data_IF_412771630583
#
_entry.id   IF_412771630583
#
_cell.length_a   1.000
_cell.length_b   1.000
_cell.length_c   1.000
_cell.angle_alpha   90.00
_cell.angle_beta   90.00
_cell.angle_gamma   90.00
#
_symmetry.space_group_name_H-M   'P 1'
#
loop_
_entity.id
_entity.type
_entity.pdbx_description
1 polymer ?
#
# COMPACT_ATOMS: atom_id res chain seq x y z
N UNK A 1 3.11 19.22 17.19
CA UNK A 1 3.61 18.09 16.97
C UNK A 1 2.58 17.67 15.71
N UNK A 2 2.29 17.04 14.68
CA UNK A 2 1.06 16.84 14.11
C UNK A 2 0.98 15.46 14.40
N UNK A 3 -0.27 14.79 15.18
CA UNK A 3 -0.32 13.61 15.33
C UNK A 3 -0.23 12.35 14.01
N UNK A 4 0.00 11.17 13.76
CA UNK A 4 -0.27 10.71 12.65
C UNK A 4 -1.65 10.24 12.07
N UNK A 5 -1.08 10.34 10.95
CA UNK A 5 -1.58 11.35 9.30
C UNK A 5 -2.36 10.08 9.33
N UNK A 6 -3.80 9.47 9.56
CA UNK A 6 -4.46 8.66 9.18
C UNK A 6 -4.92 8.49 7.63
N UNK A 7 -4.58 8.18 6.49
CA UNK A 7 -4.70 7.67 5.34
C UNK A 7 -6.27 7.16 4.99
N UNK A 8 -7.07 7.51 4.98
CA UNK A 8 -8.63 7.40 4.48
C UNK A 8 -8.78 5.64 4.74
N UNK A 9 -8.05 5.01 5.68
CA UNK A 9 -8.10 3.70 5.90
C UNK A 9 -8.99 3.29 7.25
N UNK A 10 -10.54 3.82 7.36
CA UNK A 10 -11.35 3.46 8.58
C UNK A 10 -12.01 2.22 8.50
N UNK A 11 -11.56 1.54 7.51
CA UNK A 11 -12.40 -0.25 7.28
C UNK A 11 -11.56 -1.24 7.64
N UNK A 12 -12.42 -2.20 8.58
CA UNK A 12 -12.05 -3.12 8.84
C UNK A 12 -12.08 -4.62 8.01
N UNK A 13 -11.80 -4.46 6.54
CA UNK A 13 -11.57 -4.90 5.06
C UNK A 13 -10.69 -5.92 5.56
N UNK A 14 -9.18 -5.03 6.09
CA UNK A 14 -7.91 -6.09 6.01
C UNK A 14 -8.20 -7.13 7.40
N UNK A 15 -8.47 -7.24 8.30
CA UNK A 15 -9.05 -8.04 9.16
C UNK A 15 -10.19 -8.67 8.81
N UNK A 16 -11.68 -8.23 7.99
CA UNK A 16 -12.76 -8.83 7.15
C UNK A 16 -11.92 -10.18 6.25
N UNK A 17 -10.91 -9.76 5.71
CA UNK A 17 -10.17 -10.82 4.74
C UNK A 17 -9.68 -11.95 5.21
N UNK A 18 -8.68 -11.30 6.00
CA UNK A 18 -8.09 -12.28 7.12
C UNK A 18 -8.83 -12.99 7.37
N UNK A 19 -10.20 -12.92 7.92
CA UNK A 19 -11.07 -13.60 8.88
C UNK A 19 -12.03 -14.63 8.05
N UNK A 20 -12.18 -14.48 6.71
CA UNK A 20 -12.44 -15.14 5.39
C UNK A 20 -11.34 -16.15 5.34
N UNK A 21 -10.21 -16.01 5.21
CA UNK A 21 -8.85 -16.82 4.87
C UNK A 21 -8.72 -17.87 5.94
N UNK A 22 -9.26 -17.50 7.22
CA UNK A 22 -8.99 -18.55 8.41
C UNK A 22 -10.18 -19.44 8.69
N UNK A 23 -11.32 -18.70 8.10
CA UNK A 23 -12.69 -19.79 8.57
C UNK A 23 -12.11 -20.96 9.06
N UNK A 24 -12.35 -22.26 8.18
CA UNK A 24 -11.77 -23.76 8.60
C UNK A 24 -10.55 -23.80 9.65
N UNK A 25 -9.60 -23.09 9.26
CA UNK A 25 -8.14 -22.55 10.28
C UNK A 25 -8.40 -22.76 11.65
N UNK A 26 -9.42 -21.93 12.41
CA UNK A 26 -10.09 -21.76 13.73
C UNK A 26 -11.08 -22.74 14.09
N UNK A 27 -10.98 -23.67 13.66
CA UNK A 27 -11.80 -24.71 14.10
C UNK A 27 -10.41 -25.78 14.43
N UNK A 28 -9.34 -25.53 14.06
CA UNK A 28 -8.32 -26.70 14.41
C UNK A 28 -7.44 -26.05 15.73
N UNK A 29 -7.13 -26.81 16.47
CA UNK A 29 -5.94 -26.71 17.34
C UNK A 29 -5.23 -25.55 17.26
N UNK A 30 -4.59 -24.70 17.98
CA UNK A 30 -4.09 -23.59 18.22
C UNK A 30 -2.56 -23.97 17.09
N UNK A 31 -1.71 -24.98 17.29
CA UNK A 31 -0.74 -25.50 16.54
C UNK A 31 -0.91 -25.17 15.03
N UNK A 32 -1.90 -26.16 14.34
CA UNK A 32 -2.58 -26.09 13.26
C UNK A 32 -2.96 -24.64 12.59
N UNK A 33 -3.36 -24.18 13.64
CA UNK A 33 -3.72 -22.34 13.06
C UNK A 33 -2.48 -21.89 12.91
N UNK A 34 -1.44 -22.01 13.65
CA UNK A 34 -0.50 -21.28 13.90
C UNK A 34 0.38 -21.79 12.49
N UNK A 35 0.65 -23.14 12.23
CA UNK A 35 0.99 -24.18 10.69
C UNK A 35 0.58 -22.82 9.58
N UNK A 36 -0.50 -23.28 9.58
CA UNK A 36 -1.52 -22.52 8.47
C UNK A 36 -1.26 -20.93 7.50
N UNK A 37 -1.34 -20.14 9.23
CA UNK A 37 -1.08 -18.63 8.85
C UNK A 37 0.40 -18.69 8.41
N UNK A 38 1.18 -19.48 8.50
CA UNK A 38 2.86 -19.36 8.59
C UNK A 38 2.67 -19.95 6.93
N UNK A 39 2.04 -20.95 6.51
CA UNK A 39 2.20 -21.57 5.06
C UNK A 39 1.61 -20.21 4.28
N UNK A 40 0.60 -19.32 4.84
CA UNK A 40 0.09 -18.48 4.00
C UNK A 40 0.76 -17.55 3.41
N UNK A 41 1.27 -17.24 5.26
CA UNK A 41 2.17 -15.75 4.78
C UNK A 41 3.32 -15.98 3.75
N UNK A 42 4.15 -17.25 3.87
CA UNK A 42 5.45 -17.61 3.36
C UNK A 42 4.92 -17.70 1.46
N UNK A 43 3.22 -18.19 1.23
CA UNK A 43 2.75 -18.29 0.34
C UNK A 43 2.72 -16.99 -0.77
N UNK A 44 2.32 -15.95 0.41
CA UNK A 44 1.81 -14.50 0.05
C UNK A 44 3.17 -13.53 -0.17
N UNK A 45 3.94 -13.80 0.67
CA UNK A 45 5.53 -12.96 0.44
C UNK A 45 5.97 -13.19 -0.83
N UNK A 46 6.29 -15.33 -1.14
CA UNK A 46 6.43 -15.42 -2.30
C UNK A 46 6.16 -14.42 -3.38
N UNK A 47 4.68 -14.73 -3.93
CA UNK A 47 3.83 -14.25 -4.51
C UNK A 47 3.92 -12.83 -5.02
N UNK A 48 3.66 -12.29 -3.98
CA UNK A 48 4.14 -10.82 -4.07
C UNK A 48 5.38 -10.19 -4.40
N UNK A 49 6.39 -10.89 -3.84
CA UNK A 49 8.07 -10.53 -4.18
C UNK A 49 8.03 -10.77 -5.76
N UNK A 50 7.96 -11.69 -6.28
CA UNK A 50 7.96 -12.82 -7.88
C UNK A 50 6.84 -11.72 -8.13
N UNK A 51 5.69 -10.85 -8.10
CA UNK A 51 5.05 -9.95 -9.02
C UNK A 51 6.00 -8.38 -9.04
N UNK A 52 6.55 -8.33 -7.89
CA UNK A 52 7.33 -7.17 -7.72
C UNK A 52 8.48 -7.07 -8.97
N UNK A 53 9.09 -8.51 -8.70
CA UNK A 53 10.25 -8.37 -9.50
C UNK A 53 9.79 -8.51 -10.85
N UNK A 54 8.67 -8.73 -11.18
CA UNK A 54 8.53 -9.28 -12.82
C UNK A 54 7.72 -7.70 -13.21
N UNK A 55 7.38 -6.25 -12.43
CA UNK A 55 7.29 -5.41 -12.75
C UNK A 55 8.39 -4.84 -13.36
N UNK A 56 8.41 -4.19 -14.92
CA UNK A 56 9.27 -2.94 -15.15
C UNK A 56 9.29 -1.60 -14.80
N UNK A 57 8.08 -1.43 -14.48
CA UNK A 57 7.46 0.00 -14.13
C UNK A 57 8.02 0.55 -12.45
N UNK A 58 8.39 2.69 -12.74
CA UNK A 58 8.59 2.88 -11.80
C UNK A 58 6.97 2.84 -10.37
N UNK A 59 6.13 2.63 -10.69
CA UNK A 59 5.34 2.75 -9.97
C UNK A 59 4.32 1.27 -9.92
N UNK A 60 3.74 0.78 -9.34
CA UNK A 60 3.28 -0.58 -9.37
C UNK A 60 2.13 -0.02 -10.88
N UNK A 61 1.71 -1.61 -11.14
CA UNK A 61 1.36 -1.83 -12.02
C UNK A 61 -0.66 -0.80 -12.14
N UNK A 62 -0.78 -0.97 -11.18
CA UNK A 62 -2.45 -0.65 -10.81
C UNK A 62 -2.05 1.02 -10.68
N UNK A 63 -1.21 1.78 -10.31
CA UNK A 63 -0.43 3.00 -9.79
C UNK A 63 -0.11 3.37 -11.23
N UNK A 64 0.73 2.86 -12.14
CA UNK A 64 0.90 3.06 -13.14
C UNK A 64 -0.70 3.66 -14.28
N UNK A 65 -1.73 2.18 -14.17
CA UNK A 65 -2.96 2.52 -14.63
C UNK A 65 -3.98 3.82 -14.26
N UNK A 66 -3.80 3.69 -12.85
CA UNK A 66 -4.65 5.08 -12.54
C UNK A 66 -3.55 6.59 -12.92
N UNK A 67 -2.40 6.58 -13.20
CA UNK A 67 -1.68 7.73 -13.79
C UNK A 67 -2.17 7.77 -15.43
N UNK A 68 -1.85 7.23 -15.38
CA UNK A 68 -2.27 7.10 -17.44
C UNK A 68 -3.97 7.70 -17.69
N UNK A 69 -4.63 7.12 -16.95
CA UNK A 69 -5.99 7.44 -16.76
C UNK A 69 -6.16 9.14 -16.29
N UNK A 70 -5.46 9.54 -14.90
CA UNK A 70 -5.69 10.73 -14.85
C UNK A 70 -4.60 11.82 -16.13
N UNK A 71 -3.69 11.27 -16.57
CA UNK A 71 -3.02 11.88 -17.55
C UNK A 71 -4.04 12.11 -19.16
N UNK A 72 -4.75 10.91 -19.11
CA UNK A 72 -5.80 11.06 -19.96
C UNK A 72 -7.33 11.82 -19.70
N UNK A 73 -7.28 12.34 -18.23
CA UNK A 73 -8.37 13.09 -18.47
C UNK A 73 -8.23 14.78 -18.05
N UNK A 74 -6.77 15.03 -17.82
CA UNK A 74 -5.89 16.09 -17.67
C UNK A 74 -6.28 17.20 -18.64
N UNK A 75 -6.25 16.13 -19.91
CA UNK A 75 -5.88 17.07 -21.35
C UNK A 75 -7.37 17.88 -21.42
N UNK A 76 -8.49 17.89 -21.14
CA UNK A 76 -9.84 18.49 -21.23
C UNK A 76 -9.72 19.72 -19.55
N UNK A 77 -8.44 19.98 -19.10
CA UNK A 77 -8.99 20.93 -18.05
C UNK A 77 -7.88 22.37 -18.85
N UNK A 78 -8.29 23.25 -18.47
CA UNK A 78 -7.46 24.75 -18.40
C UNK A 78 -6.83 25.30 -17.33
N UNK A 79 -5.56 25.42 -17.60
CA UNK A 79 -4.35 25.35 -16.77
C UNK A 79 -4.16 26.85 -16.53
N UNK A 80 -4.17 27.76 -16.14
CA UNK A 80 -3.86 29.17 -15.76
C UNK A 80 -2.80 29.46 -14.59
N UNK A 81 -1.79 29.94 -15.04
CA UNK A 81 -0.51 29.59 -14.08
C UNK A 81 -0.84 31.58 -13.54
N UNK A 82 -0.64 31.00 -11.77
CA UNK A 82 -0.24 32.21 -11.12
C UNK A 82 1.14 32.89 -11.01
N UNK A 83 2.05 32.05 -10.79
CA UNK A 83 3.71 31.84 -10.22
C UNK A 83 4.21 30.39 -10.75
N UNK A 84 5.39 30.84 -10.41
CA UNK A 84 6.65 29.75 -10.38
C UNK A 84 5.78 28.01 -10.43
N UNK A 85 5.05 27.86 -8.80
CA UNK A 85 4.48 26.41 -8.27
C UNK A 85 2.84 26.75 -8.52
N UNK A 86 2.51 27.90 -8.35
CA UNK A 86 1.00 27.59 -8.20
C UNK A 86 -0.19 28.40 -9.54
N UNK A 87 -0.91 27.34 -9.44
CA UNK A 87 -2.26 27.32 -10.80
C UNK A 87 -3.23 27.04 -10.44
N UNK A 88 -4.10 28.33 -10.99
CA UNK A 88 -5.33 27.93 -11.40
C UNK A 88 -5.68 26.95 -12.40
N UNK A 89 -6.40 25.59 -12.02
CA UNK A 89 -7.00 24.54 -12.50
C UNK A 89 -8.98 24.45 -12.95
N UNK A 90 -8.87 24.90 -14.12
CA UNK A 90 -10.82 24.62 -14.30
C UNK A 90 -10.87 23.22 -14.95
N UNK A 91 -11.46 22.73 -14.02
CA UNK A 91 -12.16 21.14 -14.66
C UNK A 91 -13.01 21.43 -16.04
N UNK A 92 -13.13 20.27 -15.96
CA UNK A 92 -14.68 20.06 -17.03
C UNK A 92 -15.86 20.25 -16.91
N UNK A 93 -16.31 20.90 -15.59
CA UNK A 93 -17.23 21.06 -15.15
C UNK A 93 -17.25 22.64 -14.51
N UNK A 94 -16.44 23.20 -15.19
CA UNK A 94 -16.18 24.53 -14.80
C UNK A 94 -16.09 25.04 -13.39
N UNK A 95 -15.38 23.90 -12.82
CA UNK A 95 -15.07 24.35 -11.37
C UNK A 95 -14.18 24.59 -10.96
N UNK A 96 -13.38 25.69 -10.27
CA UNK A 96 -11.73 26.48 -10.04
C UNK A 96 -11.64 25.20 -8.61
N UNK A 97 -9.78 24.85 -8.98
CA UNK A 97 -9.04 24.50 -8.06
C UNK A 97 -7.50 25.02 -8.25
N UNK A 98 -7.48 25.40 -7.42
CA UNK A 98 -5.92 25.43 -6.62
C UNK A 98 -4.55 24.16 -6.13
N UNK A 99 -3.53 24.48 -7.20
CA UNK A 99 -3.03 23.51 -6.78
C UNK A 99 -1.38 24.17 -6.96
N UNK A 100 -0.77 24.02 -5.83
CA UNK A 100 0.77 24.71 -5.48
C UNK A 100 1.64 23.00 -5.75
N UNK A 101 2.62 23.32 -6.25
CA UNK A 101 3.71 21.85 -6.82
C UNK A 101 4.86 22.23 -5.61
N UNK A 102 4.58 22.90 -4.78
CA UNK A 102 5.54 22.81 -4.24
C UNK A 102 5.35 22.99 -2.62
N UNK A 103 4.53 22.77 -1.90
CA UNK A 103 3.68 22.19 -1.03
C UNK A 103 2.76 20.66 -0.90
N UNK A 104 3.03 20.63 -2.55
CA UNK A 104 1.90 19.59 -3.00
C UNK A 104 0.63 18.86 -2.65
N UNK A 105 -0.30 20.17 -2.68
CA UNK A 105 -1.01 20.27 -2.55
C UNK A 105 -2.17 20.95 -3.51
N UNK A 106 -3.80 20.58 -3.54
CA UNK A 106 -4.42 20.94 -4.41
C UNK A 106 -5.68 20.93 -3.32
N UNK A 107 -6.71 21.85 -3.94
CA UNK A 107 -8.01 22.54 -3.12
C UNK A 107 -9.00 20.95 -3.06
N UNK A 108 -8.92 20.27 -3.91
CA UNK A 108 -9.43 19.11 -4.06
C UNK A 108 -9.48 18.25 -2.94
N UNK A 109 -7.89 18.36 -2.37
CA UNK A 109 -7.91 17.33 -1.28
C UNK A 109 -6.91 16.08 -1.35
N UNK A 110 -7.53 15.94 -2.57
CA UNK A 110 -6.17 14.00 -2.94
C UNK A 110 -5.01 14.53 -3.06
N UNK A 111 -4.61 15.56 -3.68
CA UNK A 111 -3.01 15.24 -3.98
C UNK A 111 -2.11 15.67 -2.39
N UNK A 112 -2.84 15.56 -1.33
CA UNK A 112 -1.92 15.96 0.00
C UNK A 112 -2.40 14.86 0.58
N UNK A 113 -3.53 14.16 0.59
CA UNK A 113 -4.22 13.20 1.01
C UNK A 113 -3.69 11.72 0.86
N UNK A 114 -3.63 11.62 -0.98
CA UNK A 114 -3.19 10.74 -1.48
C UNK A 114 -1.84 10.10 -1.48
N UNK A 115 -0.99 11.73 -0.98
CA UNK A 115 -0.11 11.69 -1.85
C UNK A 115 0.77 11.05 -3.07
N UNK A 116 -0.42 11.13 -3.48
CA UNK A 116 -0.54 10.57 -5.38
C UNK A 116 -0.61 11.93 -6.16
N UNK A 117 -0.49 12.16 -6.92
CA UNK A 117 -1.03 13.47 -7.95
C UNK A 117 -2.59 12.85 -8.09
N UNK A 118 -3.51 14.04 -7.83
CA UNK A 118 -4.44 14.08 -8.44
C UNK A 118 -4.75 14.92 -9.83
N UNK A 119 -5.90 14.66 -10.53
CA UNK A 119 -6.17 15.08 -11.87
C UNK A 119 -5.46 16.76 -12.42
N UNK A 120 -5.94 17.18 -11.38
CA UNK A 120 -5.53 18.90 -11.54
C UNK A 120 -3.54 19.19 -11.21
N UNK A 121 -3.29 18.37 -10.30
CA UNK A 121 -2.08 18.16 -10.26
C UNK A 121 -1.37 17.93 -11.44
N UNK A 122 -2.07 16.73 -12.33
CA UNK A 122 -1.19 16.35 -13.21
C UNK A 122 -1.16 17.44 -14.51
N UNK A 123 -2.62 18.08 -14.50
CA UNK A 123 -2.69 18.92 -15.60
C UNK A 123 -1.51 20.16 -15.65
N UNK A 124 -1.37 20.65 -14.03
CA UNK A 124 -0.47 21.78 -13.81
C UNK A 124 1.07 21.20 -14.22
N UNK A 125 1.25 19.99 -14.18
CA UNK A 125 2.66 19.54 -14.55
C UNK A 125 2.97 19.59 -16.02
N UNK A 126 1.32 19.06 -16.62
CA UNK A 126 1.75 18.66 -18.10
C UNK A 126 2.28 20.37 -18.67
N UNK A 127 1.88 21.28 -18.37
CA UNK A 127 2.21 22.79 -18.84
C UNK A 127 3.66 23.16 -18.61
N UNK A 128 4.73 22.08 -17.98
CA UNK A 128 5.80 22.03 -17.87
C UNK A 128 6.58 21.12 -18.43
N UNK A 129 7.02 21.56 -19.18
CA UNK A 129 7.97 19.89 -20.13
C UNK A 129 9.23 19.75 -19.26
N UNK A 130 9.72 20.22 -18.29
CA UNK A 130 10.72 19.40 -17.39
C UNK A 130 10.42 18.91 -16.68
N UNK A 131 8.62 19.10 -15.79
CA UNK A 131 8.52 18.31 -15.00
C UNK A 131 7.83 16.99 -14.90
N UNK A 132 8.31 15.68 -13.62
CA UNK A 132 7.25 15.03 -14.14
C UNK A 132 6.10 14.15 -12.73
N UNK A 133 5.45 13.50 -13.32
CA UNK A 133 4.22 13.21 -12.59
C UNK A 133 5.44 12.27 -11.13
N UNK A 134 5.91 11.67 -11.64
CA UNK A 134 6.47 10.17 -10.88
C UNK A 134 7.29 11.18 -9.39
N UNK A 135 7.83 12.67 -9.98
CA UNK A 135 8.62 13.19 -8.81
C UNK A 135 7.56 13.77 -7.98
N UNK A 136 6.46 13.81 -8.14
CA UNK A 136 5.15 14.34 -7.57
C UNK A 136 4.50 13.38 -6.44
N UNK A 137 4.84 12.04 -6.90
CA UNK A 137 4.47 10.86 -6.17
C UNK A 137 4.87 10.15 -5.25
N UNK A 138 4.39 9.89 -4.00
CA UNK A 138 5.27 8.88 -2.74
C UNK A 138 5.66 8.03 -3.32
N UNK A 139 7.21 7.99 -2.85
CA UNK A 139 8.07 6.99 -2.59
C UNK A 139 6.89 5.85 -2.39
N UNK A 140 6.17 5.59 -2.07
CA UNK A 140 5.53 3.94 -0.81
C UNK A 140 4.24 3.62 -2.01
N UNK A 141 4.13 4.46 -3.53
CA UNK A 141 3.77 3.94 -4.69
C UNK A 141 4.51 2.96 -5.63
N UNK A 142 6.12 3.16 -5.38
CA UNK A 142 6.90 2.55 -6.19
C UNK A 142 7.22 1.00 -6.13
N UNK A 143 7.45 0.39 -7.58
CA UNK A 143 7.63 -0.58 -7.23
C UNK A 143 9.08 -0.87 -6.13
N UNK A 144 9.94 -0.34 -5.62
CA UNK A 144 10.98 -0.41 -5.16
C UNK A 144 10.30 -0.61 -3.85
N UNK A 145 9.70 0.65 -2.94
CA UNK A 145 8.85 0.09 -1.90
C UNK A 145 8.03 -0.96 -2.11
N UNK A 146 7.46 -1.24 -3.23
CA UNK A 146 6.89 -2.89 -2.72
C UNK A 146 8.06 -4.00 -2.78
N UNK A 147 8.63 -4.03 -3.33
CA UNK A 147 9.78 -5.06 -3.16
C UNK A 147 10.68 -5.02 -1.47
N UNK A 148 10.98 -4.07 -1.29
CA UNK A 148 11.26 -3.77 0.25
C UNK A 148 10.43 -4.28 1.21
N UNK A 149 8.98 -3.92 0.99
CA UNK A 149 7.53 -4.92 1.83
C UNK A 149 7.53 -6.07 1.99
N UNK A 150 8.04 -6.62 0.91
CA UNK A 150 7.90 -8.34 0.71
C UNK A 150 9.30 -8.91 0.63
N UNK A 151 10.57 -8.11 0.92
CA UNK A 151 11.73 -8.97 0.91
C UNK A 151 12.22 -9.76 2.05
N UNK A 152 11.17 -9.87 3.33
CA UNK A 152 11.42 -10.54 4.56
C UNK A 152 11.06 -12.08 3.69
N UNK A 153 11.87 -13.56 4.82
CA UNK A 153 11.52 -14.31 4.29
C UNK A 153 11.13 -15.41 5.39
N UNK A 154 10.14 -16.28 4.94
CA UNK A 154 9.05 -16.96 5.75
C UNK A 154 9.90 -17.76 5.42
N UNK A 155 10.73 -18.35 6.37
CA UNK A 155 11.65 -20.02 6.01
C UNK A 155 10.96 -21.41 6.49
N UNK A 156 10.95 -21.80 5.57
CA UNK A 156 9.87 -23.36 5.74
C UNK A 156 10.64 -24.20 7.26
N UNK A 157 9.25 -24.61 7.69
CA UNK A 157 9.68 -25.72 9.09
C UNK A 157 9.49 -27.04 8.39
N UNK A 158 10.85 -27.87 9.08
CA UNK A 158 10.90 -29.32 8.51
C UNK A 158 10.02 -30.27 9.05
N UNK A 159 9.95 -31.65 9.19
CA UNK A 159 8.96 -32.40 9.24
C UNK A 159 9.33 -32.53 10.97
N UNK A 160 8.15 -32.09 11.88
CA UNK A 160 8.43 -32.64 13.29
C UNK A 160 9.32 -34.06 13.98
N UNK A 161 9.10 -34.78 13.15
CA UNK A 161 10.44 -35.85 13.59
C UNK A 161 11.74 -35.54 13.07
N UNK A 162 12.17 -34.30 12.41
CA UNK A 162 13.44 -33.99 12.34
C UNK A 162 14.19 -32.88 13.28
N UNK A 163 13.51 -32.80 14.29
CA UNK A 163 13.30 -31.50 15.21
C UNK A 163 14.11 -31.84 16.36
N UNK A 164 15.12 -31.12 16.60
CA UNK A 164 15.82 -31.54 17.60
C UNK A 164 15.25 -30.62 18.63
N UNK A 165 14.42 -30.77 19.67
CA UNK A 165 13.53 -30.26 21.10
C UNK A 165 14.49 -30.67 22.09
N UNK A 166 14.68 -29.17 22.44
CA UNK A 166 15.59 -28.93 23.89
C UNK A 166 14.72 -29.76 25.24
N UNK A 167 15.52 -30.03 25.96
CA UNK A 167 15.00 -31.10 27.05
C UNK A 167 14.01 -30.15 28.06
N UNK A 168 14.04 -29.16 28.14
CA UNK A 168 13.65 -27.94 29.09
C UNK A 168 12.21 -27.19 28.18
N UNK A 169 11.90 -27.69 26.67
CA UNK A 169 11.11 -27.40 26.03
C UNK A 169 9.99 -28.70 26.16
N UNK A 170 10.92 -30.02 26.16
CA UNK A 170 10.04 -31.37 26.28
C UNK A 170 8.82 -31.55 27.74
N UNK A 171 9.82 -31.20 28.55
CA UNK A 171 9.31 -30.97 30.07
C UNK A 171 8.05 -29.96 30.17
N UNK A 172 8.06 -28.99 29.60
CA UNK A 172 7.34 -28.07 29.41
C UNK A 172 5.60 -28.35 29.40
N UNK A 173 4.54 -28.21 30.82
CA UNK A 173 3.54 -28.81 30.64
C UNK A 173 2.95 -27.58 30.23
N UNK A 174 1.88 -27.38 28.92
CA UNK A 174 1.36 -25.74 28.65
C UNK A 174 -0.24 -26.60 29.69
N UNK A 175 -0.66 -25.59 30.34
CA UNK A 175 -2.02 -25.80 31.37
C UNK A 175 -2.71 -24.63 30.41
N UNK A 176 -4.40 -25.27 30.90
CA UNK A 176 -5.13 -24.30 30.54
C UNK A 176 -5.12 -22.92 30.28
N UNK A 177 -5.54 -21.72 29.81
CA UNK A 177 -5.45 -20.72 30.60
C UNK A 177 -6.77 -20.50 31.97
N UNK A 178 -5.80 -19.86 32.97
CA UNK A 178 -6.70 -19.63 34.24
C UNK A 178 -8.19 -19.11 33.93
N UNK A 179 -8.81 -20.01 34.46
CA UNK A 179 -10.48 -19.80 34.34
C UNK A 179 -10.67 -18.68 35.37
N UNK A 180 -9.70 -18.32 36.30
CA UNK A 180 -10.07 -17.15 37.35
C UNK A 180 -10.30 -15.65 36.36
N UNK A 181 -11.43 -15.33 36.48
CA UNK A 181 -11.95 -13.55 36.48
C UNK A 181 -11.64 -13.07 37.10
#
# INVERSE_FOLDING_TARGET
>A
MSGPKRYNIMTSNCAESMNKVNVCAREYSVSKLVDFLRERMQQWFTERKDKAEKTSTILTKKCEKRLVALQAESTRMKVKPSCAYEFEVVDSRCKSFVVNLNSRSCTCGHFQLDQFVCVHAVAAIGIRPHLSCYTYISPYYTRDAWLATWSGIMHPIADPDSWSIPATIQNQRCKPPSCLK
#
